data_IF_103345152608
#
_entry.id   IF_103345152608
#
_cell.length_a   1.000
_cell.length_b   1.000
_cell.length_c   1.000
_cell.angle_alpha   90.00
_cell.angle_beta   90.00
_cell.angle_gamma   90.00
#
_symmetry.space_group_name_H-M   'P 1'
#
loop_
_entity.id
_entity.type
_entity.pdbx_description
1 polymer ?
#
# COMPACT_ATOMS: atom_id res chain seq x y z
N UNK A 1 -39.14 14.12 22.36
CA UNK A 1 -38.64 13.00 22.61
C UNK A 1 -37.01 12.88 21.68
N UNK A 2 -36.07 13.43 22.14
CA UNK A 2 -35.31 13.65 20.81
C UNK A 2 -34.49 12.26 20.60
N UNK A 3 -34.41 11.30 19.85
CA UNK A 3 -33.43 10.07 19.76
C UNK A 3 -32.17 10.68 19.24
N UNK A 4 -31.29 10.22 20.73
CA UNK A 4 -30.05 10.66 19.71
C UNK A 4 -29.20 9.74 18.87
N UNK A 5 -29.03 10.07 17.81
CA UNK A 5 -28.01 9.19 16.63
C UNK A 5 -26.71 9.08 17.24
N UNK A 6 -26.28 7.78 17.85
CA UNK A 6 -25.34 7.36 18.13
C UNK A 6 -24.06 7.13 16.78
N UNK A 7 -23.91 8.03 15.74
CA UNK A 7 -22.58 7.51 14.79
C UNK A 7 -21.38 7.11 15.68
N UNK A 8 -21.75 5.82 15.44
CA UNK A 8 -20.27 4.55 16.00
C UNK A 8 -19.26 4.73 14.79
N UNK A 9 -18.00 5.97 14.84
CA UNK A 9 -16.90 6.29 14.23
C UNK A 9 -16.41 4.86 14.40
N UNK A 10 -16.81 4.06 13.09
CA UNK A 10 -15.52 2.82 12.81
C UNK A 10 -14.58 3.20 12.86
N UNK A 11 -13.50 3.28 12.81
CA UNK A 11 -12.38 3.99 12.14
C UNK A 11 -11.63 3.13 11.04
N UNK A 12 -11.55 3.91 9.88
CA UNK A 12 -11.29 3.28 8.44
C UNK A 12 -10.73 2.14 8.47
N UNK A 13 -9.56 1.92 9.57
CA UNK A 13 -8.74 0.49 9.36
C UNK A 13 -10.29 -0.90 10.09
N UNK A 14 -10.74 -0.15 11.26
CA UNK A 14 -11.64 -2.00 10.91
C UNK A 14 -12.88 -1.96 10.03
N UNK A 15 -12.65 -0.78 9.15
CA UNK A 15 -13.90 -1.41 7.89
C UNK A 15 -12.93 -2.05 6.89
N UNK A 16 -11.86 -1.64 6.69
CA UNK A 16 -10.87 -2.30 6.07
C UNK A 16 -10.68 -3.99 6.67
N UNK A 17 -10.36 -4.17 7.85
CA UNK A 17 -10.25 -5.22 8.45
C UNK A 17 -11.80 -6.26 8.63
N UNK A 18 -12.76 -5.73 9.01
CA UNK A 18 -14.08 -6.34 8.75
C UNK A 18 -14.00 -6.66 7.18
N UNK A 19 -13.86 -5.85 5.92
CA UNK A 19 -13.85 -6.60 4.98
C UNK A 19 -12.79 -7.92 4.73
N UNK A 20 -12.06 -7.72 5.09
CA UNK A 20 -10.56 -8.96 5.00
C UNK A 20 -11.22 -9.89 5.55
N UNK A 21 -11.50 -10.17 7.17
CA UNK A 21 -12.23 -11.14 7.47
C UNK A 21 -13.25 -11.68 6.79
N UNK A 22 -14.43 -10.76 6.33
CA UNK A 22 -15.49 -11.44 6.00
C UNK A 22 -15.23 -12.45 4.79
N UNK A 23 -14.30 -11.55 3.57
CA UNK A 23 -13.87 -12.25 2.35
C UNK A 23 -13.08 -13.73 2.80
N UNK A 24 -12.34 -14.02 4.06
CA UNK A 24 -11.58 -14.97 4.03
C UNK A 24 -12.69 -16.14 4.83
N UNK A 25 -13.50 -15.44 5.34
CA UNK A 25 -14.37 -16.88 6.21
C UNK A 25 -15.65 -17.41 5.33
N UNK A 26 -16.01 -16.33 4.02
CA UNK A 26 -16.51 -16.95 2.46
C UNK A 26 -16.16 -17.08 1.88
N UNK A 27 -15.41 -18.01 1.35
CA UNK A 27 -14.76 -18.13 -0.35
C UNK A 27 -15.49 -19.19 -0.69
N UNK A 28 -16.85 -19.29 -0.48
CA UNK A 28 -17.83 -20.05 -1.93
C UNK A 28 -18.94 -19.54 -2.02
N UNK A 29 -18.61 -19.19 -3.49
CA UNK A 29 -20.15 -18.17 -4.20
C UNK A 29 -19.49 -16.88 -3.95
N UNK A 30 -18.78 -16.14 -4.64
CA UNK A 30 -19.07 -15.37 -5.76
C UNK A 30 -18.48 -14.99 -6.52
N UNK A 31 -18.69 -15.11 -8.12
CA UNK A 31 -18.28 -14.61 -8.97
C UNK A 31 -17.96 -12.96 -9.54
N UNK A 32 -17.10 -12.13 -9.82
CA UNK A 32 -16.67 -11.17 -10.01
C UNK A 32 -18.51 -10.34 -10.78
N UNK A 33 -19.08 -9.66 -10.14
CA UNK A 33 -19.64 -8.20 -10.79
C UNK A 33 -19.44 -6.88 -9.98
N UNK A 34 -18.66 -5.99 -10.70
CA UNK A 34 -18.95 -4.63 -10.65
C UNK A 34 -20.11 -3.99 -10.69
N UNK A 35 -21.05 -3.78 -9.74
CA UNK A 35 -22.22 -3.08 -9.57
C UNK A 35 -22.93 -3.43 -8.19
N UNK A 36 -22.45 -2.96 -6.74
CA UNK A 36 -22.98 -3.02 -6.03
C UNK A 36 -23.04 -1.34 -5.01
N UNK A 37 -23.78 -0.05 -5.98
CA UNK A 37 -23.67 0.92 -5.80
C UNK A 37 -25.52 1.11 -5.68
N UNK A 38 -26.14 0.39 -5.45
CA UNK A 38 -27.54 0.52 -5.64
C UNK A 38 -28.56 -0.49 -5.00
N UNK A 39 -28.96 -0.30 -3.50
CA UNK A 39 -29.49 -1.51 -3.07
C UNK A 39 -29.39 -1.62 -1.33
N UNK A 40 -28.74 -0.97 -0.68
CA UNK A 40 -29.49 -0.90 0.69
C UNK A 40 -31.18 0.26 1.02
N UNK A 41 -31.41 -0.48 0.32
CA UNK A 41 -33.58 0.28 0.61
C UNK A 41 -33.88 -0.72 1.64
N UNK A 42 -33.97 -0.63 3.31
CA UNK A 42 -34.83 -0.97 4.00
C UNK A 42 -34.73 -2.13 4.93
N UNK A 43 -33.44 -2.33 5.48
CA UNK A 43 -33.76 -3.78 6.26
C UNK A 43 -33.58 -2.56 7.49
N UNK A 44 -34.77 -3.48 8.51
CA UNK A 44 -34.94 -2.19 9.60
C UNK A 44 -33.95 -2.75 11.09
N UNK A 45 -33.47 -2.03 11.91
CA UNK A 45 -32.17 -2.29 12.78
C UNK A 45 -32.28 -3.17 13.59
N UNK A 46 -33.35 -4.53 13.55
CA UNK A 46 -33.26 -4.87 14.39
C UNK A 46 -32.38 -6.40 13.86
N UNK A 47 -32.65 -6.91 12.70
CA UNK A 47 -32.30 -8.00 12.17
C UNK A 47 -31.10 -7.98 11.72
N UNK A 48 -29.90 -7.17 12.09
CA UNK A 48 -28.85 -7.09 11.30
C UNK A 48 -27.89 -7.78 12.75
N UNK A 49 -28.50 -7.30 13.99
CA UNK A 49 -27.85 -7.55 14.97
C UNK A 49 -27.67 -9.16 15.38
N UNK A 50 -28.40 -9.80 14.39
CA UNK A 50 -28.93 -11.29 14.64
C UNK A 50 -27.26 -12.25 14.17
N UNK A 51 -26.84 -11.96 13.12
CA UNK A 51 -25.68 -12.82 12.20
C UNK A 51 -24.29 -12.12 12.61
N UNK A 52 -23.44 -11.62 13.48
CA UNK A 52 -22.35 -10.81 13.71
C UNK A 52 -21.94 -11.42 15.20
N UNK A 53 -21.60 -12.76 14.99
CA UNK A 53 -20.93 -12.97 16.71
C UNK A 53 -20.02 -11.88 17.31
N UNK A 54 -20.74 -11.76 18.31
CA UNK A 54 -20.03 -10.12 19.51
C UNK A 54 -18.63 -10.35 19.28
N UNK A 55 -17.80 -10.24 18.72
CA UNK A 55 -16.13 -10.35 18.87
C UNK A 55 -16.40 -9.60 19.78
N UNK A 56 -15.60 -10.47 21.21
CA UNK A 56 -15.37 -9.40 21.85
C UNK A 56 -14.06 -8.50 21.55
N UNK A 57 -14.64 -7.39 22.03
CA UNK A 57 -13.39 -5.94 21.79
C UNK A 57 -11.65 -6.02 21.93
N UNK A 58 -11.65 -7.04 22.87
CA UNK A 58 -10.15 -7.31 23.11
C UNK A 58 -9.34 -8.32 22.49
N UNK A 59 -10.56 -9.21 21.46
CA UNK A 59 -10.16 -10.73 20.84
C UNK A 59 -9.56 -9.44 19.27
N UNK A 60 -10.63 -8.38 18.90
CA UNK A 60 -10.51 -7.69 17.52
C UNK A 60 -9.06 -6.62 18.15
N UNK A 61 -8.80 -6.13 19.43
CA UNK A 61 -7.73 -5.43 19.13
C UNK A 61 -6.18 -6.37 19.22
N UNK A 62 -6.29 -7.28 19.94
CA UNK A 62 -5.38 -8.19 19.88
C UNK A 62 -4.74 -9.02 18.23
N UNK A 63 -6.02 -9.21 17.77
CA UNK A 63 -6.11 -9.26 16.29
C UNK A 63 -5.66 -8.99 15.10
N UNK A 64 -5.63 -7.27 15.70
CA UNK A 64 -5.40 -5.88 14.95
C UNK A 64 -4.03 -5.80 15.11
N UNK A 65 -3.15 -6.09 16.29
CA UNK A 65 -2.14 -5.98 16.94
C UNK A 65 -0.70 -7.08 15.90
N UNK A 66 -1.69 -7.96 16.03
CA UNK A 66 -1.22 -9.53 15.50
C UNK A 66 -0.65 -9.35 14.03
N UNK A 67 -1.67 -8.56 13.45
CA UNK A 67 -2.00 -8.39 11.95
C UNK A 67 -0.83 -7.14 11.78
N UNK A 68 -0.45 -6.14 12.76
CA UNK A 68 0.47 -4.81 12.19
C UNK A 68 1.73 -5.36 12.60
N UNK A 69 2.23 -6.47 13.36
CA UNK A 69 3.56 -7.08 13.65
C UNK A 69 3.82 -8.29 12.60
N UNK A 70 2.92 -8.74 11.90
CA UNK A 70 3.22 -9.67 10.83
C UNK A 70 3.42 -8.85 9.37
N UNK A 71 2.62 -7.86 9.39
CA UNK A 71 2.91 -6.33 8.21
C UNK A 71 4.11 -5.99 8.32
N UNK A 72 4.73 -5.50 9.59
CA UNK A 72 5.92 -4.52 9.87
C UNK A 72 7.22 -5.85 9.55
N UNK A 73 7.21 -7.12 9.78
CA UNK A 73 8.22 -8.24 9.92
C UNK A 73 8.39 -7.99 8.86
N UNK A 74 7.56 -8.34 7.77
CA UNK A 74 7.16 -8.64 6.28
C UNK A 74 8.08 -7.64 5.39
N UNK A 75 7.74 -6.34 6.24
CA UNK A 75 8.91 -4.88 5.31
C UNK A 75 9.82 -5.01 5.85
N UNK A 76 10.33 -5.45 7.03
CA UNK A 76 12.02 -6.06 7.14
C UNK A 76 12.84 -6.53 6.44
N UNK A 77 11.87 -7.98 6.43
CA UNK A 77 12.51 -8.91 5.59
C UNK A 77 12.45 -8.58 4.02
N UNK A 78 11.63 -8.21 3.66
CA UNK A 78 11.69 -7.65 2.17
C UNK A 78 12.49 -6.59 2.29
N UNK A 79 13.22 -5.41 2.99
CA UNK A 79 14.05 -4.07 2.98
C UNK A 79 15.56 -5.07 3.00
N UNK A 80 15.39 -5.89 3.66
CA UNK A 80 16.48 -6.46 4.30
C UNK A 80 17.55 -7.30 2.90
N UNK A 81 15.92 -8.19 2.02
CA UNK A 81 16.37 -8.85 1.04
C UNK A 81 16.72 -7.76 -0.26
N UNK A 82 16.03 -6.28 -0.51
CA UNK A 82 16.30 -5.24 -0.96
C UNK A 82 17.68 -5.19 -0.59
N UNK A 83 18.53 -4.66 0.55
CA UNK A 83 19.96 -3.82 0.81
C UNK A 83 20.62 -5.33 -0.04
N UNK A 84 20.25 -6.36 0.15
CA UNK A 84 21.37 -7.71 -0.25
C UNK A 84 21.52 -7.35 -1.82
N UNK A 85 20.22 -7.43 -2.75
CA UNK A 85 20.41 -7.00 -4.05
C UNK A 85 20.91 -5.94 -4.33
N UNK A 86 20.61 -4.49 -3.54
CA UNK A 86 21.15 -3.46 -3.88
C UNK A 86 22.53 -3.08 -3.56
N UNK A 87 23.18 -4.25 -3.17
CA UNK A 87 24.66 -3.75 -2.48
C UNK A 87 25.63 -2.63 -3.21
N UNK A 88 25.52 -2.75 -4.50
CA UNK A 88 26.65 -1.12 -4.52
C UNK A 88 26.56 0.13 -3.51
N UNK A 89 28.09 0.09 -3.38
CA UNK A 89 28.05 1.82 -2.60
C UNK A 89 26.70 2.69 -3.31
N UNK A 90 25.83 3.13 -2.17
CA UNK A 90 24.33 4.31 -2.85
C UNK A 90 23.34 3.75 -3.65
N UNK A 91 23.52 2.35 -4.23
CA UNK A 91 22.58 2.22 -4.54
C UNK A 91 21.28 2.03 -3.48
N UNK A 92 21.28 1.63 -2.66
CA UNK A 92 20.09 1.37 -1.51
C UNK A 92 20.54 2.45 -0.58
N UNK A 93 20.05 3.41 0.07
CA UNK A 93 19.74 4.74 0.92
C UNK A 93 18.84 4.62 2.15
N UNK A 94 18.71 4.80 2.83
CA UNK A 94 17.90 5.14 4.39
C UNK A 94 18.62 6.62 4.82
N UNK A 95 17.79 7.29 4.85
CA UNK A 95 17.86 8.63 5.31
C UNK A 95 18.15 8.69 7.34
N UNK A 96 17.20 7.65 7.85
CA UNK A 96 17.42 7.61 9.30
C UNK A 96 16.77 6.27 9.20
N UNK A 97 18.12 5.72 10.00
CA UNK A 97 17.90 4.31 10.27
C UNK A 97 17.16 3.72 12.10
N UNK A 98 17.23 4.38 12.52
CA UNK A 98 15.94 4.78 13.80
C UNK A 98 14.52 4.33 13.21
N UNK A 99 14.18 4.42 12.24
CA UNK A 99 13.16 3.64 12.28
C UNK A 99 12.94 2.05 11.96
N UNK A 100 13.90 1.76 11.15
CA UNK A 100 14.42 0.33 10.94
C UNK A 100 14.32 -0.42 12.40
N UNK A 101 15.17 0.53 13.34
CA UNK A 101 15.52 -0.29 14.96
C UNK A 101 14.71 -0.10 16.11
N UNK A 102 12.96 1.03 15.27
CA UNK A 102 11.94 1.14 15.87
C UNK A 102 11.04 0.10 15.44
N UNK A 103 11.03 -0.08 14.22
CA UNK A 103 10.42 -1.21 13.65
C UNK A 103 10.49 -2.64 14.28
N UNK A 104 11.59 -2.87 14.72
CA UNK A 104 12.00 -3.99 15.22
C UNK A 104 11.87 -4.42 16.50
N UNK A 105 12.21 -3.00 17.05
CA UNK A 105 11.68 -2.82 19.00
C UNK A 105 9.82 -3.25 18.96
N UNK A 106 9.00 -2.75 17.97
CA UNK A 106 7.51 -2.82 18.34
C UNK A 106 7.65 -4.49 17.93
N UNK A 107 7.97 -5.02 16.79
CA UNK A 107 7.77 -6.39 16.71
C UNK A 107 8.41 -7.61 17.73
N UNK A 108 9.32 -7.16 18.56
CA UNK A 108 9.89 -7.48 19.82
C UNK A 108 9.44 -7.19 21.20
N UNK A 109 7.78 -6.24 20.74
CA UNK A 109 7.16 -5.80 22.04
C UNK A 109 8.26 -5.16 23.07
N UNK A 110 9.30 -4.44 22.63
CA UNK A 110 10.36 -3.98 23.31
C UNK A 110 9.72 -2.27 23.46
N UNK A 111 8.78 -1.63 22.67
CA UNK A 111 8.30 -0.45 22.56
C UNK A 111 6.84 -0.72 21.87
N UNK A 112 5.70 0.08 22.34
CA UNK A 112 4.39 -0.05 22.22
C UNK A 112 3.77 1.24 21.04
N UNK A 113 4.80 2.01 20.12
CA UNK A 113 5.10 2.57 19.53
C UNK A 113 5.53 3.03 18.53
N UNK A 114 5.39 2.99 17.31
CA UNK A 114 5.98 3.43 16.09
C UNK A 114 6.34 4.74 16.03
N UNK A 115 7.46 5.06 15.69
CA UNK A 115 7.82 6.86 15.29
C UNK A 115 7.56 7.13 14.00
N UNK A 116 7.45 6.08 12.79
CA UNK A 116 7.07 7.11 11.65
C UNK A 116 7.31 5.51 10.77
N UNK A 117 6.93 5.60 9.36
CA UNK A 117 6.97 4.58 8.49
C UNK A 117 8.36 4.66 7.59
N UNK A 118 8.31 2.54 7.31
CA UNK A 118 9.79 2.80 6.59
C UNK A 118 9.93 3.48 5.44
N UNK A 119 10.84 4.67 4.89
CA UNK A 119 11.26 5.30 3.93
C UNK A 119 12.58 4.98 3.28
N UNK A 120 12.44 4.58 2.49
CA UNK A 120 14.55 4.68 1.76
C UNK A 120 14.04 5.04 -0.09
N UNK A 121 15.41 5.07 -0.54
CA UNK A 121 15.71 5.35 -1.73
C UNK A 121 16.43 4.21 -2.46
N UNK A 122 16.50 4.29 -3.57
CA UNK A 122 16.80 3.56 -4.47
C UNK A 122 17.17 4.38 -6.03
N UNK A 123 19.14 4.45 -6.10
CA UNK A 123 19.66 5.31 -6.93
C UNK A 123 20.12 4.58 -7.89
N UNK A 124 19.21 3.98 -8.97
CA UNK A 124 19.67 3.24 -10.00
C UNK A 124 20.37 3.69 -11.36
N UNK A 125 21.41 3.38 -11.92
CA UNK A 125 21.49 3.86 -13.19
C UNK A 125 20.63 3.45 -14.52
N UNK A 126 19.45 3.89 -14.58
CA UNK A 126 18.50 3.56 -15.74
C UNK A 126 18.82 5.16 -16.55
N UNK A 127 19.43 6.00 -16.41
CA UNK A 127 19.92 6.41 -17.60
C UNK A 127 21.40 6.44 -18.09
N UNK A 128 21.71 6.98 -19.39
CA UNK A 128 23.21 6.78 -19.16
C UNK A 128 24.32 7.14 -18.65
N UNK A 129 24.02 8.61 -18.14
CA UNK A 129 25.04 9.36 -17.76
C UNK A 129 24.52 9.91 -16.23
N UNK A 130 22.82 9.52 -15.93
CA UNK A 130 22.79 10.37 -14.57
C UNK A 130 21.94 8.98 -13.83
N UNK A 131 21.84 8.62 -12.12
CA UNK A 131 21.06 8.20 -11.83
C UNK A 131 19.76 8.10 -11.30
N UNK A 132 18.64 7.53 -11.66
CA UNK A 132 17.28 8.03 -10.89
C UNK A 132 17.42 7.35 -9.83
N UNK A 133 16.42 8.04 -9.22
CA UNK A 133 15.79 8.04 -7.20
C UNK A 133 14.66 7.48 -7.55
N UNK A 134 14.75 6.12 -6.77
CA UNK A 134 13.54 5.74 -6.77
C UNK A 134 12.52 5.69 -5.38
N UNK A 135 12.17 6.79 -4.83
CA UNK A 135 12.10 6.67 -3.43
C UNK A 135 10.61 5.64 -2.85
N UNK A 136 10.98 5.04 -1.66
CA UNK A 136 9.87 3.78 -1.25
C UNK A 136 8.95 4.18 0.04
N UNK A 137 8.00 4.63 0.14
CA UNK A 137 7.68 4.64 1.73
C UNK A 137 6.61 3.48 1.48
N UNK A 138 6.86 2.76 2.56
CA UNK A 138 5.66 1.78 3.27
C UNK A 138 5.14 1.62 4.14
N UNK A 139 3.43 1.77 4.38
CA UNK A 139 2.63 2.16 5.11
C UNK A 139 2.63 0.90 6.19
N UNK A 140 2.56 0.98 7.33
CA UNK A 140 2.19 0.20 8.39
C UNK A 140 1.60 -1.14 8.23
N UNK A 141 0.68 -1.39 7.11
CA UNK A 141 0.06 -2.42 7.03
C UNK A 141 0.37 -3.05 5.30
N UNK A 142 1.29 -2.27 5.26
CA UNK A 142 2.22 -2.96 4.18
C UNK A 142 2.52 -4.45 4.14
N UNK A 143 2.47 -5.43 3.23
CA UNK A 143 1.97 -5.65 2.09
C UNK A 143 0.06 -5.93 2.52
N UNK A 144 -0.02 -6.21 3.50
CA UNK A 144 -1.68 -6.58 3.41
C UNK A 144 -3.07 -5.95 3.54
N UNK A 145 -2.85 -4.72 3.53
CA UNK A 145 -3.98 -3.54 3.46
C UNK A 145 -3.72 -2.37 2.82
N UNK A 146 -2.61 -1.63 2.61
CA UNK A 146 -1.85 -0.78 2.29
C UNK A 146 -0.62 -0.81 1.08
N UNK A 147 -1.26 -0.23 0.21
CA UNK A 147 -0.50 0.08 -0.74
C UNK A 147 0.87 1.01 -0.86
N UNK A 148 2.23 0.81 -0.94
CA UNK A 148 3.12 1.42 -1.05
C UNK A 148 3.18 2.32 -1.96
N UNK A 149 3.95 3.65 -1.65
CA UNK A 149 4.46 4.90 -2.47
C UNK A 149 5.60 4.75 -3.29
N UNK A 150 5.41 4.79 -4.54
CA UNK A 150 6.62 4.97 -5.27
C UNK A 150 6.47 6.41 -5.42
N UNK A 151 7.69 6.95 -5.57
CA UNK A 151 8.07 8.08 -6.45
C UNK A 151 9.32 7.84 -6.95
N UNK A 152 9.44 8.18 -8.19
CA UNK A 152 10.55 8.35 -9.38
C UNK A 152 10.41 10.03 -9.50
N UNK A 153 12.14 10.16 -9.29
CA UNK A 153 12.88 11.44 -9.53
C UNK A 153 14.10 11.03 -10.60
N UNK A 154 14.24 12.28 -11.60
CA UNK A 154 15.70 12.29 -12.53
C UNK A 154 15.66 14.23 -12.06
N UNK A 155 16.89 14.77 -12.57
CA UNK A 155 16.81 16.30 -12.88
C UNK A 155 16.19 16.48 -14.28
N UNK A 156 15.92 15.22 -14.93
CA UNK A 156 15.42 15.49 -16.24
C UNK A 156 14.01 15.07 -16.44
N UNK A 157 13.37 15.39 -14.87
CA UNK A 157 11.87 14.88 -14.85
C UNK A 157 11.37 16.03 -14.53
N UNK A 158 10.58 17.12 -15.15
CA UNK A 158 9.78 18.00 -14.40
C UNK A 158 8.59 17.20 -13.44
N UNK A 159 8.51 17.96 -12.40
CA UNK A 159 7.07 17.87 -11.69
C UNK A 159 5.84 16.75 -11.91
N UNK A 160 5.32 17.38 -13.25
CA UNK A 160 4.57 16.69 -13.85
C UNK A 160 4.48 15.19 -14.65
N UNK A 161 5.83 15.29 -15.08
CA UNK A 161 5.80 13.86 -15.44
C UNK A 161 6.07 12.73 -14.14
N UNK A 162 6.76 13.37 -12.95
CA UNK A 162 7.30 12.44 -11.84
C UNK A 162 5.45 11.89 -11.27
N UNK A 163 4.69 12.86 -11.29
CA UNK A 163 3.27 12.27 -11.09
C UNK A 163 2.90 11.64 -11.63
N UNK A 164 2.74 11.19 -13.51
CA UNK A 164 2.41 10.36 -14.17
C UNK A 164 3.24 9.16 -13.93
N UNK A 165 4.19 9.22 -14.16
CA UNK A 165 5.09 8.38 -13.92
C UNK A 165 4.53 7.43 -12.40
N UNK A 166 4.12 8.28 -11.48
CA UNK A 166 3.52 7.72 -9.86
C UNK A 166 2.28 7.00 -10.35
N UNK A 167 1.85 7.78 -10.86
CA UNK A 167 0.51 7.13 -11.41
C UNK A 167 0.41 5.86 -11.94
N UNK A 168 1.18 5.89 -13.24
CA UNK A 168 1.51 4.50 -13.85
C UNK A 168 1.67 3.21 -12.88
N UNK A 169 2.89 3.47 -12.21
CA UNK A 169 3.39 2.28 -11.19
C UNK A 169 1.95 2.24 -10.39
N UNK A 170 1.41 3.17 -9.87
CA UNK A 170 0.02 2.74 -9.06
C UNK A 170 -0.79 2.02 -10.14
N UNK A 171 -1.11 1.91 -11.12
CA UNK A 171 -2.04 1.30 -11.71
C UNK A 171 -1.56 0.05 -12.50
N UNK A 172 0.17 0.11 -12.24
CA UNK A 172 0.74 -1.20 -13.08
C UNK A 172 0.53 -2.14 -11.21
N UNK A 173 0.83 -1.31 -10.12
CA UNK A 173 0.19 -2.15 -8.94
C UNK A 173 -1.29 -2.94 -8.76
N UNK A 174 -2.17 -2.45 -9.17
CA UNK A 174 -3.64 -2.37 -8.93
C UNK A 174 -4.00 -3.56 -10.10
N UNK A 175 -3.26 -4.08 -11.50
CA UNK A 175 -3.81 -4.63 -12.32
C UNK A 175 -2.86 -6.01 -12.46
N UNK A 176 -1.46 -6.57 -12.06
CA UNK A 176 -0.38 -6.89 -12.37
C UNK A 176 -0.30 -8.15 -10.83
N UNK A 177 -0.14 -6.53 -9.83
CA UNK A 177 -0.01 -7.57 -7.94
C UNK A 177 -0.97 -8.34 -7.71
N UNK A 178 -1.07 -9.64 -8.01
CA UNK A 178 -2.24 -10.33 -7.52
C UNK A 178 -2.58 -10.54 -6.44
N UNK A 179 -1.33 -10.75 -5.76
CA UNK A 179 -1.08 -11.22 -4.39
C UNK A 179 -0.93 -9.94 -3.54
N UNK A 180 -1.65 -8.95 -2.58
CA UNK A 180 -1.25 -8.20 -2.04
C UNK A 180 -0.88 -8.80 -0.47
N UNK A 181 -0.93 -10.36 -0.20
CA UNK A 181 -0.36 -10.90 0.93
C UNK A 181 0.68 -10.87 1.83
N UNK A 182 1.73 -10.39 -0.11
CA UNK A 182 2.89 -10.81 0.39
C UNK A 182 4.16 -9.32 -0.02
N UNK A 183 4.84 -9.50 0.03
CA UNK A 183 5.74 -8.05 -0.16
C UNK A 183 6.08 -7.91 -1.92
N UNK A 184 6.38 -7.01 -2.43
CA UNK A 184 6.22 -7.33 -4.16
C UNK A 184 6.89 -5.53 -4.40
N UNK A 185 7.49 -4.74 -3.30
CA UNK A 185 8.30 -4.28 -4.01
C UNK A 185 9.39 -4.17 -4.81
N UNK A 186 10.07 -5.19 -4.63
CA UNK A 186 11.03 -6.12 -5.42
C UNK A 186 10.55 -5.96 -7.08
N UNK A 187 9.23 -6.53 -7.12
CA UNK A 187 8.67 -6.58 -8.38
C UNK A 187 8.09 -5.65 -8.95
N UNK A 188 8.22 -4.69 -8.49
CA UNK A 188 7.11 -3.45 -8.85
C UNK A 188 8.93 -2.53 -9.36
N UNK A 189 10.02 -2.43 -8.32
CA UNK A 189 11.15 -1.78 -8.95
C UNK A 189 11.46 -2.48 -10.29
N UNK A 190 11.85 -3.51 -10.25
CA UNK A 190 12.03 -4.63 -11.56
C UNK A 190 11.37 -4.56 -12.95
N UNK A 191 9.78 -4.44 -12.73
CA UNK A 191 9.24 -3.67 -13.60
C UNK A 191 9.12 -2.35 -13.75
N UNK A 192 9.57 -1.35 -13.09
CA UNK A 192 10.55 -0.14 -13.43
C UNK A 192 11.43 0.21 -14.21
N UNK A 193 12.69 -0.90 -14.06
CA UNK A 193 13.91 -0.99 -14.95
C UNK A 193 13.65 -1.66 -16.32
N UNK A 194 12.59 -2.45 -16.33
CA UNK A 194 12.57 -3.18 -17.62
C UNK A 194 11.65 -2.11 -18.28
N UNK A 195 10.88 -1.33 -18.06
CA UNK A 195 9.77 -0.28 -18.68
C UNK A 195 10.09 1.07 -18.59
N UNK A 196 11.16 1.33 -18.06
CA UNK A 196 12.37 2.79 -17.61
C UNK A 196 11.21 3.54 -18.90
N UNK A 197 11.92 3.36 -20.01
CA UNK A 197 12.21 4.00 -21.01
C UNK A 197 10.61 4.66 -21.61
N UNK A 198 9.70 3.68 -21.60
CA UNK A 198 8.12 3.62 -21.88
C UNK A 198 7.25 4.27 -21.02
N UNK A 199 7.88 4.12 -19.53
CA UNK A 199 7.41 5.35 -18.51
C UNK A 199 7.33 6.30 -18.47
N UNK A 200 8.67 6.67 -18.80
CA UNK A 200 8.87 7.90 -19.16
C UNK A 200 8.83 9.18 -20.19
N UNK A 201 7.83 7.99 -21.38
CA UNK A 201 7.37 9.01 -22.50
C UNK A 201 6.09 9.88 -22.02
N UNK A 202 6.46 10.92 -22.60
CA UNK A 202 5.57 11.94 -22.01
C UNK A 202 4.63 11.76 -23.52
N UNK A 203 3.58 11.60 -22.79
CA UNK A 203 2.45 11.78 -24.16
C UNK A 203 2.02 13.40 -24.20
N UNK A 204 2.49 13.58 -25.46
CA UNK A 204 1.65 14.95 -25.89
C UNK A 204 0.33 15.29 -26.16
N UNK A 205 -0.20 16.18 -25.46
CA UNK A 205 -1.72 16.10 -25.60
C UNK A 205 -2.02 15.89 -27.19
N UNK A 206 -2.73 14.95 -27.33
CA UNK A 206 -3.35 15.32 -29.06
C UNK A 206 -3.63 16.70 -29.44
N UNK A 207 -2.89 17.36 -30.16
CA UNK A 207 -3.13 18.59 -30.97
C UNK A 207 -4.21 18.35 -31.59
N UNK A 208 -5.21 18.66 -31.21
CA UNK A 208 -6.84 18.99 -31.89
C UNK A 208 -6.38 19.63 -33.04
N UNK A 209 -6.81 19.20 -33.99
CA UNK A 209 -5.89 19.80 -35.50
C UNK A 209 -7.72 20.47 -35.79
N UNK A 210 -7.68 21.66 -35.53
CA UNK A 210 -8.88 22.59 -35.51
C UNK A 210 -9.14 22.47 -37.28
N UNK A 211 -10.05 21.58 -37.73
CA UNK A 211 -10.31 21.47 -39.35
C UNK A 211 -10.99 22.84 -39.42
N UNK A 212 -10.79 23.60 -40.72
CA UNK A 212 -11.32 25.07 -40.95
C UNK A 212 -12.69 24.96 -41.44
#
# INVERSE_FOLDING_TARGET
MSTIFFIVQVKPIQLKLWLHIYNLTHTDQFFYSKSICVGYKRMTSTKIQTFIPAMDAAAAEQLQEQLLRDCLRKQLDEFHMLASIFCSPGELHVDDYSFVDNIGAYINGETGRLSAKLDYQLNLPLLEEQRVQIRVELPHLYPGLEIPCFVVRSACFPRDQERMITQRIEEYIEREVLDSSEPYVFQVVSWIQDNFVELTKFHEPLKVSEER
#
